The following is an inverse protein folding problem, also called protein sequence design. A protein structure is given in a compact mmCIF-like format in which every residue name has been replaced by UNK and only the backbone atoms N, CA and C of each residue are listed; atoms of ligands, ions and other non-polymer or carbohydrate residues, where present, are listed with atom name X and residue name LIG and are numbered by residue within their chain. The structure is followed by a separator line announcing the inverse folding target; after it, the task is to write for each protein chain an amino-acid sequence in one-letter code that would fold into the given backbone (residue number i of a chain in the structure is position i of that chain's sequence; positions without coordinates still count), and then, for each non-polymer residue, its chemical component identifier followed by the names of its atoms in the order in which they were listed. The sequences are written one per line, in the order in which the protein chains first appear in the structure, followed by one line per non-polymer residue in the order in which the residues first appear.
data_IF_653606851799
#
_entry.id   IF_653606851799
#
_cell.length_a   1.000
_cell.length_b   1.000
_cell.length_c   1.000
_cell.angle_alpha   90.00
_cell.angle_beta   90.00
_cell.angle_gamma   90.00
#
_symmetry.space_group_name_H-M   'P 1'
#
loop_
_entity.id
_entity.type
_entity.pdbx_description
1 polymer ?
#
# COMPACT_ATOMS: atom_id res chain seq x y z
N UNK A 1 -19.88 -11.86 5.74
CA UNK A 1 -20.05 -10.20 5.89
C UNK A 1 -18.66 -9.52 5.17
N UNK A 2 -17.55 -9.56 5.61
CA UNK A 2 -16.47 -8.40 5.46
C UNK A 2 -16.36 -8.39 3.55
N UNK A 3 -16.34 -9.72 3.30
CA UNK A 3 -16.07 -9.59 1.65
C UNK A 3 -17.34 -8.97 0.61
N UNK A 4 -18.55 -8.87 1.27
CA UNK A 4 -19.37 -8.19 0.83
C UNK A 4 -19.15 -7.08 1.09
N UNK A 5 -19.07 -5.95 2.34
CA UNK A 5 -18.66 -5.31 2.75
C UNK A 5 -17.22 -4.69 2.00
N UNK A 6 -16.17 -5.49 1.28
CA UNK A 6 -15.09 -4.67 0.55
C UNK A 6 -16.03 -4.75 -1.01
N UNK A 7 -16.55 -5.50 -1.18
CA UNK A 7 -17.16 -5.21 -2.61
C UNK A 7 -18.09 -3.86 -2.43
N UNK A 8 -19.00 -3.81 -1.74
CA UNK A 8 -20.17 -2.91 -1.58
C UNK A 8 -18.87 -1.38 -1.65
N UNK A 9 -18.45 -1.23 -0.54
CA UNK A 9 -17.54 0.06 -0.23
C UNK A 9 -16.62 0.26 -1.35
N UNK A 10 -15.62 -0.66 -1.96
CA UNK A 10 -14.82 -0.58 -3.00
C UNK A 10 -15.66 0.04 -4.22
N UNK A 11 -16.43 -0.43 -4.89
CA UNK A 11 -17.70 -0.23 -5.85
C UNK A 11 -18.23 1.40 -5.58
N UNK A 12 -18.70 1.73 -4.60
CA UNK A 12 -19.46 2.97 -4.34
C UNK A 12 -18.01 4.06 -4.33
N UNK A 13 -16.89 3.55 -3.84
CA UNK A 13 -15.77 4.32 -3.97
C UNK A 13 -15.37 4.64 -4.93
N UNK A 14 -15.17 3.69 -6.05
CA UNK A 14 -14.57 3.79 -7.32
C UNK A 14 -15.48 4.76 -8.24
N UNK A 15 -17.12 4.39 -7.81
CA UNK A 15 -17.91 4.98 -8.63
C UNK A 15 -17.72 6.66 -7.89
N UNK A 16 -17.67 7.20 -7.05
CA UNK A 16 -17.62 8.62 -6.29
C UNK A 16 -15.86 8.79 -6.56
N UNK A 17 -14.93 8.29 -6.84
CA UNK A 17 -13.89 8.97 -7.05
C UNK A 17 -13.42 9.00 -8.32
N UNK A 18 -14.75 8.34 -9.76
CA UNK A 18 -14.64 8.18 -11.14
C UNK A 18 -13.78 9.73 -11.69
N UNK A 19 -14.43 10.81 -11.01
CA UNK A 19 -13.64 12.07 -11.55
C UNK A 19 -12.39 12.64 -11.11
N UNK A 20 -12.06 12.53 -10.24
CA UNK A 20 -10.66 12.43 -9.79
C UNK A 20 -9.79 11.50 -10.38
N UNK A 21 -10.52 9.97 -10.35
CA UNK A 21 -9.28 9.59 -11.23
C UNK A 21 -8.94 9.64 -12.30
N UNK A 22 -10.27 10.38 -13.43
CA UNK A 22 -10.41 10.67 -14.93
C UNK A 22 -9.03 11.94 -14.78
N UNK A 23 -9.12 13.02 -14.18
CA UNK A 23 -8.36 14.45 -13.53
C UNK A 23 -7.13 13.81 -13.55
N UNK A 24 -7.08 12.99 -12.60
CA UNK A 24 -5.68 12.34 -12.33
C UNK A 24 -4.64 11.49 -13.31
N UNK A 25 -5.54 10.96 -13.86
CA UNK A 25 -5.10 10.22 -15.65
C UNK A 25 -4.64 11.16 -16.42
N UNK A 26 -5.34 12.20 -16.72
CA UNK A 26 -4.75 13.09 -17.79
C UNK A 26 -3.76 13.87 -17.39
N UNK A 27 -3.80 14.31 -15.99
CA UNK A 27 -2.60 14.63 -15.52
C UNK A 27 -1.17 14.04 -15.74
N UNK A 28 -1.67 12.68 -15.65
CA UNK A 28 0.05 11.95 -15.41
C UNK A 28 0.29 11.67 -17.05
N UNK A 29 -0.48 11.79 -17.72
CA UNK A 29 -0.17 11.61 -19.16
C UNK A 29 0.39 12.86 -19.75
N UNK A 30 -0.33 13.78 -19.08
CA UNK A 30 0.71 15.32 -19.52
C UNK A 30 2.18 15.68 -18.98
N UNK A 31 2.16 15.36 -18.04
CA UNK A 31 3.20 15.31 -16.72
C UNK A 31 4.62 14.28 -17.52
N UNK A 32 4.21 13.35 -17.60
CA UNK A 32 5.53 12.00 -18.53
C UNK A 32 4.69 10.74 -18.98
N UNK A 33 5.75 10.69 -20.24
CA UNK A 33 5.28 9.40 -21.15
C UNK A 33 5.25 8.14 -20.22
N UNK A 34 4.05 7.50 -20.85
CA UNK A 34 3.94 6.50 -19.80
C UNK A 34 2.73 5.95 -19.70
N UNK A 35 2.12 4.71 -19.29
CA UNK A 35 0.96 4.33 -18.41
C UNK A 35 0.49 4.83 -17.61
N UNK A 36 -1.40 5.47 -17.46
CA UNK A 36 -1.53 5.67 -16.20
C UNK A 36 -1.25 5.01 -14.46
N UNK A 37 -1.51 3.33 -14.84
CA UNK A 37 -1.76 3.07 -13.37
C UNK A 37 0.10 2.20 -13.61
N UNK A 38 0.33 2.37 -12.80
CA UNK A 38 1.67 1.38 -12.41
C UNK A 38 1.25 -0.01 -11.76
N UNK A 39 1.73 -0.95 -12.14
CA UNK A 39 1.12 -2.43 -11.70
C UNK A 39 2.35 -3.13 -11.31
N UNK A 40 3.12 -3.25 -9.80
CA UNK A 40 3.63 -4.05 -9.22
C UNK A 40 3.32 -5.12 -8.82
N UNK A 41 4.50 -6.28 -8.82
CA UNK A 41 4.05 -7.85 -8.38
C UNK A 41 3.93 -7.30 -7.14
N UNK A 42 3.17 -7.99 -6.48
CA UNK A 42 3.24 -8.27 -5.06
C UNK A 42 2.50 -9.56 -4.41
N UNK A 43 3.09 -10.02 -3.06
CA UNK A 43 2.74 -11.34 -2.56
C UNK A 43 1.13 -11.19 -1.86
N UNK A 44 -0.10 -11.94 -2.25
CA UNK A 44 -1.09 -12.14 -1.75
C UNK A 44 -1.71 -13.06 -0.80
N UNK A 45 -3.06 -13.46 -0.84
CA UNK A 45 -3.39 -14.31 0.19
C UNK A 45 -2.91 -15.86 -0.01
N UNK A 46 -2.61 -16.92 0.22
CA UNK A 46 -1.80 -18.07 -0.05
C UNK A 46 -0.90 -18.27 -0.50
N UNK A 47 -0.23 -16.74 -0.45
CA UNK A 47 1.52 -16.65 -1.20
C UNK A 47 1.11 -16.76 -2.53
N UNK A 48 0.24 -16.24 -3.21
CA UNK A 48 -0.12 -15.69 -4.39
C UNK A 48 0.28 -14.34 -5.16
N UNK A 49 1.07 -14.10 -6.13
CA UNK A 49 1.49 -12.91 -6.77
C UNK A 49 0.38 -12.98 -7.49
N UNK A 50 0.06 -11.76 -7.39
CA UNK A 50 -1.04 -10.58 -7.81
C UNK A 50 -0.31 -8.99 -8.32
N UNK A 51 -1.10 -8.41 -9.05
CA UNK A 51 -0.43 -7.12 -9.11
C UNK A 51 -1.00 -6.08 -8.82
N UNK A 52 -0.81 -5.26 -7.72
CA UNK A 52 -1.44 -3.98 -7.47
C UNK A 52 -1.53 -2.79 -8.36
N UNK A 53 -2.79 -1.86 -7.89
CA UNK A 53 -2.93 -1.11 -8.91
C UNK A 53 -2.26 0.44 -8.40
N UNK A 54 -1.41 1.24 -9.11
CA UNK A 54 -1.03 2.44 -8.18
C UNK A 54 -1.63 3.63 -9.39
N UNK A 55 -1.69 4.83 -9.22
CA UNK A 55 -1.41 5.33 -10.32
C UNK A 55 0.16 6.22 -10.08
N UNK A 56 0.84 5.98 -11.41
CA UNK A 56 2.27 6.18 -11.91
C UNK A 56 2.50 7.80 -11.10
N UNK A 57 3.54 7.35 -10.27
CA UNK A 57 3.97 8.72 -9.64
C UNK A 57 5.60 9.08 -10.01
N UNK A 58 6.39 7.72 -10.61
CA UNK A 58 7.70 7.79 -11.10
C UNK A 58 7.79 7.74 -12.09
N UNK A 59 8.66 8.02 -13.17
CA UNK A 59 9.18 8.07 -14.51
C UNK A 59 8.86 5.98 -14.66
N UNK A 60 9.01 5.69 -15.79
CA UNK A 60 9.05 4.52 -16.58
C UNK A 60 10.33 3.98 -16.28
N UNK A 61 10.67 2.56 -15.65
CA UNK A 61 11.85 1.80 -15.50
C UNK A 61 12.38 1.75 -13.98
N UNK A 62 11.69 3.66 -13.51
CA UNK A 62 12.12 3.78 -11.78
C UNK A 62 12.92 2.36 -10.81
N UNK A 63 11.96 1.27 -10.80
CA UNK A 63 11.67 0.45 -10.32
C UNK A 63 12.46 -0.88 -10.24
N UNK A 64 13.82 -0.82 -11.47
CA UNK A 64 15.11 -1.69 -11.84
C UNK A 64 16.19 -1.21 -10.73
N UNK A 65 16.33 0.36 -10.08
CA UNK A 65 17.31 0.26 -8.77
C UNK A 65 16.63 -0.06 -7.72
N UNK A 66 16.92 0.57 -6.63
CA UNK A 66 16.57 0.39 -5.28
C UNK A 66 14.58 0.13 -5.02
N UNK A 67 13.95 -1.29 -4.22
CA UNK A 67 13.23 -1.07 -4.20
C UNK A 67 12.27 -0.39 -3.20
N UNK A 68 13.58 0.80 -2.64
CA UNK A 68 13.23 1.15 -0.98
C UNK A 68 13.16 2.67 -2.07
N UNK A 69 12.07 3.62 -1.34
CA UNK A 69 11.93 4.89 -2.03
C UNK A 69 12.46 5.69 -0.56
N UNK A 70 13.76 6.66 -0.66
CA UNK A 70 15.00 7.39 0.61
C UNK A 70 14.22 8.94 0.33
N UNK A 71 13.85 9.13 1.55
CA UNK A 71 13.19 10.42 1.51
C UNK A 71 11.74 11.12 0.43
N UNK A 72 11.82 12.64 0.55
CA UNK A 72 10.43 13.30 0.11
C UNK A 72 11.12 13.78 -1.07
N UNK A 73 12.57 14.00 -1.72
CA UNK A 73 12.89 14.21 -3.45
C UNK A 73 13.37 13.13 -3.90
N UNK A 74 12.66 11.68 -3.91
CA UNK A 74 13.82 10.92 -4.86
C UNK A 74 13.59 11.60 -6.35
N UNK A 75 14.02 11.17 -7.74
CA UNK A 75 14.85 12.05 -8.12
C UNK A 75 13.73 11.07 -9.44
N UNK A 76 13.64 9.74 -9.37
CA UNK A 76 12.77 9.04 -10.02
C UNK A 76 11.19 9.60 -9.85
N UNK A 77 10.64 10.20 -9.11
CA UNK A 77 9.19 10.82 -8.82
C UNK A 77 9.18 11.97 -9.71
N UNK A 78 7.39 12.28 -10.62
CA UNK A 78 7.55 13.00 -11.40
C UNK A 78 6.81 13.93 -10.94
N UNK A 79 6.91 15.16 -11.32
CA UNK A 79 5.82 16.45 -10.94
C UNK A 79 4.94 16.56 -10.06
N UNK A 80 3.79 15.68 -11.24
CA UNK A 80 2.93 14.70 -10.83
C UNK A 80 2.35 13.99 -9.58
N UNK A 81 3.89 12.91 -10.12
CA UNK A 81 3.55 12.27 -9.02
C UNK A 81 4.37 12.59 -7.55
N UNK A 82 4.90 13.79 -7.20
CA UNK A 82 5.04 14.44 -5.64
C UNK A 82 3.74 14.73 -5.33
N UNK A 83 2.76 15.43 -5.94
CA UNK A 83 1.46 15.67 -5.30
C UNK A 83 1.10 14.64 -4.75
N UNK A 84 0.71 13.64 -6.02
CA UNK A 84 0.19 12.62 -5.88
C UNK A 84 0.66 11.30 -4.40
N UNK A 85 1.60 11.54 -4.50
CA UNK A 85 2.37 10.33 -3.28
C UNK A 85 2.07 11.54 -2.06
N UNK A 86 2.65 12.88 -1.95
CA UNK A 86 2.08 13.74 -1.17
C UNK A 86 0.89 13.64 -0.36
N UNK A 87 -0.45 13.42 -1.28
CA UNK A 87 -1.82 13.27 -0.51
C UNK A 87 -2.05 11.57 -0.51
N UNK A 88 -1.28 10.51 -0.70
CA UNK A 88 -1.58 9.31 -1.27
C UNK A 88 -2.68 8.94 -2.48
N UNK A 89 -2.65 9.77 -3.03
CA UNK A 89 -3.91 9.53 -4.12
C UNK A 89 -3.08 8.23 -4.89
N UNK A 90 -2.12 8.10 -5.14
CA UNK A 90 -1.27 6.84 -5.71
C UNK A 90 -1.76 5.21 -5.58
N UNK A 91 -2.44 5.64 -4.21
CA UNK A 91 -2.92 4.25 -3.61
C UNK A 91 -4.29 3.78 -3.72
N UNK A 92 -4.92 5.02 -4.29
CA UNK A 92 -6.89 5.34 -4.43
C UNK A 92 -7.07 3.78 -5.51
N UNK A 93 -6.38 3.96 -6.81
CA UNK A 93 -6.71 2.34 -7.78
C UNK A 93 -6.34 1.10 -6.46
N UNK A 94 -5.83 0.85 -5.70
CA UNK A 94 -6.15 -0.67 -5.37
C UNK A 94 -7.78 -0.66 -4.80
N UNK A 95 -8.16 0.39 -4.75
CA UNK A 95 -9.59 0.08 -4.76
C UNK A 95 -10.44 -0.96 -5.83
N UNK A 96 -9.98 -1.46 -6.87
CA UNK A 96 -10.14 -1.78 -7.68
C UNK A 96 -9.55 -3.66 -7.54
N UNK A 97 -8.19 -3.39 -7.23
CA UNK A 97 -7.98 -4.66 -6.13
C UNK A 97 -8.56 -5.53 -5.28
N UNK A 98 -9.22 -4.56 -4.33
CA UNK A 98 -10.29 -4.94 -3.34
C UNK A 98 -11.64 -5.31 -4.08
N UNK A 99 -12.06 -4.73 -5.15
CA UNK A 99 -13.40 -5.45 -5.92
C UNK A 99 -13.11 -6.59 -6.61
N UNK A 100 -11.94 -6.56 -7.77
CA UNK A 100 -12.09 -8.17 -8.08
C UNK A 100 -11.37 -9.18 -6.99
N UNK A 101 -11.18 -8.70 -5.54
CA UNK A 101 -10.76 -9.67 -4.43
C UNK A 101 -9.61 -10.51 -4.74
N UNK A 102 -8.47 -9.41 -5.05
CA UNK A 102 -7.11 -9.76 -4.56
C UNK A 102 -6.41 -9.13 -3.10
N UNK A 103 -7.49 -8.25 -2.75
CA UNK A 103 -7.18 -7.38 -1.80
C UNK A 103 -8.75 -7.10 -1.21
N UNK A 104 -8.61 -6.78 0.22
CA UNK A 104 -9.57 -5.99 1.20
C UNK A 104 -9.21 -4.59 1.36
N UNK A 105 -10.49 -3.81 2.20
CA UNK A 105 -10.14 -2.44 2.64
C UNK A 105 -9.12 -2.65 3.85
N UNK A 106 -9.00 -3.96 4.68
CA UNK A 106 -8.50 -3.77 5.70
C UNK A 106 -7.75 -5.16 5.92
N UNK A 107 -6.46 -5.40 5.98
CA UNK A 107 -5.56 -6.55 6.15
C UNK A 107 -3.92 -6.11 6.83
N UNK A 108 -2.92 -7.12 6.22
CA UNK A 108 -1.77 -6.77 5.81
C UNK A 108 -1.46 -6.33 5.18
N UNK A 109 -0.45 -5.13 4.84
CA UNK A 109 -0.07 -4.56 3.59
C UNK A 109 0.58 -5.81 3.19
N UNK A 110 0.47 -5.76 1.45
CA UNK A 110 1.18 -6.70 0.60
C UNK A 110 2.51 -6.44 0.31
N UNK A 111 3.69 -7.52 0.73
CA UNK A 111 5.02 -7.07 0.70
C UNK A 111 5.28 -7.50 -1.17
N UNK A 112 6.61 -6.75 -1.40
CA UNK A 112 6.68 -7.28 -2.33
C UNK A 112 7.49 -9.00 -2.45
N UNK A 113 7.69 -9.66 -3.08
CA UNK A 113 8.60 -11.28 -3.15
C UNK A 113 9.80 -11.17 -2.41
N UNK A 114 10.32 -9.99 -2.93
CA UNK A 114 11.79 -10.09 -2.18
C UNK A 114 12.40 -10.13 -0.71
N UNK A 115 10.88 -9.39 -0.43
CA UNK A 115 10.87 -9.29 1.52
C UNK A 115 10.19 -10.43 1.67
N UNK A 116 9.45 -10.68 1.37
CA UNK A 116 9.15 -12.44 1.58
C UNK A 116 9.77 -13.34 2.03
N UNK A 117 10.66 -13.56 1.05
CA UNK A 117 11.54 -14.78 0.89
C UNK A 117 12.54 -14.61 2.44
N UNK A 118 12.60 -13.17 3.27
CA UNK A 118 13.15 -13.27 4.57
C UNK A 118 12.19 -13.41 5.81
N UNK A 119 10.85 -14.05 5.38
CA UNK A 119 9.75 -14.38 6.90
C UNK A 119 9.98 -15.47 7.06
N UNK A 120 10.00 -15.72 8.07
CA UNK A 120 9.92 -17.22 9.03
C UNK A 120 8.78 -18.05 8.45
N UNK A 121 8.48 -19.67 8.61
CA UNK A 121 7.25 -20.55 8.53
C UNK A 121 6.17 -19.60 9.85
N UNK A 122 6.32 -19.11 10.58
CA UNK A 122 5.58 -18.40 11.38
C UNK A 122 4.89 -17.23 10.79
N UNK A 123 5.81 -16.24 10.26
CA UNK A 123 5.02 -15.23 9.99
C UNK A 123 5.06 -15.45 8.79
N UNK A 124 5.08 -16.60 8.07
CA UNK A 124 3.96 -16.69 6.59
C UNK A 124 2.54 -16.69 6.69
N UNK A 125 1.95 -16.96 8.31
CA UNK A 125 0.39 -17.23 8.74
C UNK A 125 0.18 -15.64 8.27
N UNK A 126 0.55 -14.57 7.79
CA UNK A 126 0.27 -12.79 7.17
C UNK A 126 -0.56 -13.30 6.26
N UNK A 127 0.27 -14.51 5.44
CA UNK A 127 -0.44 -14.42 3.74
C UNK A 127 -1.54 -15.00 4.16
N UNK A 128 -2.53 -15.65 5.08
CA UNK A 128 -3.60 -16.74 5.38
C UNK A 128 -4.63 -15.95 5.16
N UNK A 129 -4.70 -14.55 5.25
CA UNK A 129 -5.93 -13.56 4.93
C UNK A 129 -5.51 -13.05 3.61
N UNK A 130 -6.59 -11.92 3.10
CA UNK A 130 -6.01 -10.99 1.70
C UNK A 130 -5.63 -9.73 2.58
N UNK A 131 -4.46 -9.28 1.59
CA UNK A 131 -3.94 -8.16 1.96
C UNK A 131 -4.61 -6.87 2.17
N UNK A 132 -4.58 -5.41 2.29
CA UNK A 132 -5.41 -4.82 2.83
C UNK A 132 -4.87 -3.61 2.66
N UNK A 133 -5.61 -2.43 2.07
CA UNK A 133 -5.55 -1.07 1.84
C UNK A 133 -5.07 -0.29 2.82
N UNK A 134 -5.67 -0.37 4.28
CA UNK A 134 -5.24 0.11 5.14
C UNK A 134 -4.60 -1.13 6.23
N UNK A 135 -4.25 -0.82 7.38
CA UNK A 135 -3.52 -1.74 8.96
C UNK A 135 -3.29 -1.19 9.83
N UNK A 136 -3.00 -1.92 10.90
CA UNK A 136 -2.28 -1.46 12.14
C UNK A 136 -1.25 -1.00 12.22
N UNK A 137 0.05 -1.49 11.06
CA UNK A 137 1.53 -1.01 10.99
C UNK A 137 1.92 -0.15 10.36
N UNK A 138 0.40 0.47 8.99
CA UNK A 138 0.47 1.49 8.52
C UNK A 138 0.06 2.74 9.37
N UNK A 139 -0.32 2.31 10.14
CA UNK A 139 -0.92 3.57 11.00
C UNK A 139 0.30 3.76 11.66
N UNK A 140 0.84 3.05 12.48
CA UNK A 140 2.08 3.23 13.38
C UNK A 140 3.17 3.55 12.77
N UNK A 141 4.00 2.99 11.67
CA UNK A 141 4.55 3.69 10.68
C UNK A 141 5.13 4.23 9.31
N UNK A 142 3.85 5.47 10.08
CA UNK A 142 3.40 6.39 8.84
C UNK A 142 4.27 7.29 8.25
N UNK A 143 5.45 7.43 9.10
CA UNK A 143 6.93 8.35 9.03
C UNK A 143 7.70 7.13 8.27
N UNK A 144 7.65 5.83 8.47
CA UNK A 144 8.79 5.08 7.79
C UNK A 144 9.99 5.46 6.78
N UNK A 145 9.11 6.16 5.58
CA UNK A 145 10.51 7.09 4.94
C UNK A 145 11.69 7.49 5.77
N UNK A 146 11.20 8.46 6.99
CA UNK A 146 11.87 9.28 7.46
C UNK A 146 12.73 8.99 8.51
N UNK A 147 12.33 7.75 8.89
CA UNK A 147 13.09 6.47 10.19
C UNK A 147 14.10 5.51 9.09
N UNK A 148 14.04 5.47 7.74
CA UNK A 148 14.75 4.62 6.67
C UNK A 148 16.22 5.93 6.33
N UNK A 149 15.71 7.10 6.19
CA UNK A 149 16.25 8.35 5.55
C UNK A 149 17.44 8.66 6.60
N UNK A 150 17.48 8.21 7.83
CA UNK A 150 18.60 8.27 9.20
C UNK A 150 19.18 7.09 8.86
N UNK A 151 19.25 6.03 8.18
CA UNK A 151 19.63 5.10 8.80
C UNK A 151 20.98 4.59 7.92
N UNK A 152 21.85 4.27 8.49
CA UNK A 152 23.47 4.20 7.73
C UNK A 152 23.21 3.18 6.14
N UNK A 153 22.22 2.24 6.63
CA UNK A 153 21.75 0.73 5.51
C UNK A 153 20.07 1.14 5.51
N UNK A 154 19.19 2.22 4.45
CA UNK A 154 17.95 1.76 4.44
C UNK A 154 17.54 0.57 4.42
N UNK A 155 17.98 -0.66 2.92
CA UNK A 155 17.68 -1.89 3.40
C UNK A 155 17.95 -3.09 4.14
N UNK A 156 18.75 -2.66 4.89
CA UNK A 156 19.13 -3.50 6.21
C UNK A 156 18.39 -3.51 7.16
N UNK A 157 18.27 -2.10 7.80
CA UNK A 157 17.35 -1.33 8.71
C UNK A 157 15.98 -2.08 8.55
N UNK A 158 15.02 -1.67 7.26
CA UNK A 158 13.87 -2.56 6.64
C UNK A 158 13.81 -3.50 6.77
N UNK A 159 14.37 -4.16 6.77
CA UNK A 159 14.44 -6.13 6.97
C UNK A 159 14.38 -6.72 8.25
N UNK A 160 15.70 -5.75 8.99
CA UNK A 160 16.01 -6.67 10.09
C UNK A 160 15.20 -5.60 11.53
N UNK A 161 14.39 -4.53 11.36
CA UNK A 161 14.20 -3.87 12.01
C UNK A 161 12.24 -3.44 11.36
N UNK A 162 11.90 -2.58 10.73
CA UNK A 162 11.10 -2.24 10.37
C UNK A 162 9.99 -3.31 9.88
N UNK A 163 10.59 -4.17 8.98
CA UNK A 163 9.27 -5.45 8.56
C UNK A 163 9.70 -6.48 9.74
N UNK A 164 10.24 -6.48 10.31
CA UNK A 164 9.91 -7.84 11.45
C UNK A 164 8.94 -7.09 12.98
N UNK A 165 8.60 -5.57 12.77
CA UNK A 165 7.78 -5.25 13.56
C UNK A 165 6.36 -4.95 12.84
N UNK A 166 6.29 -4.69 11.61
CA UNK A 166 5.21 -4.67 10.99
C UNK A 166 4.49 -5.98 10.69
N UNK A 167 5.56 -7.24 10.65
CA UNK A 167 4.91 -8.86 10.21
C UNK A 167 4.08 -9.02 11.89
N UNK A 168 5.19 -8.53 12.93
CA UNK A 168 3.97 -8.93 14.46
C UNK A 168 3.35 -8.07 14.54
N UNK A 169 2.46 -6.84 14.01
CA UNK A 169 1.49 -6.23 13.85
C UNK A 169 -0.06 -7.04 12.86
N UNK A 170 1.10 -7.55 11.97
CA UNK A 170 -0.18 -8.31 11.13
C UNK A 170 -0.10 -9.75 11.57
N UNK A 171 0.20 -10.49 12.23
CA UNK A 171 0.08 -11.53 12.67
C UNK A 171 -0.93 -11.32 14.29
N UNK A 172 -0.69 -10.27 14.66
CA UNK A 172 -1.99 -9.60 16.20
C UNK A 172 -2.92 -9.31 14.85
N UNK A 173 -2.87 -8.97 13.90
CA UNK A 173 -4.13 -8.76 13.32
C UNK A 173 -4.51 -9.94 12.51
N UNK A 174 -3.81 -10.60 11.84
CA UNK A 174 -4.71 -11.76 11.23
C UNK A 174 -5.38 -13.04 12.58
N UNK A 175 -4.66 -12.99 14.13
CA UNK A 175 -5.21 -13.60 14.74
C UNK A 175 -6.56 -12.90 15.51
N UNK A 176 -6.39 -11.67 15.65
CA UNK A 176 -7.88 -10.77 16.00
C UNK A 176 -8.68 -10.38 15.11
N UNK A 177 -8.44 -10.70 13.39
CA UNK A 177 -9.37 -10.16 12.67
C UNK A 177 -10.73 -10.35 13.27
N UNK A 178 -11.61 -9.35 13.04
CA UNK A 178 -12.92 -8.98 13.14
C UNK A 178 -13.80 -8.20 12.11
N UNK A 179 -15.22 -7.82 11.52
CA UNK A 179 -15.68 -6.82 11.06
C UNK A 179 -15.33 -6.17 11.87
N UNK A 180 -15.94 -5.76 13.42
CA UNK A 180 -15.04 -4.69 13.96
C UNK A 180 -14.15 -3.95 14.38
N UNK A 181 -13.50 -4.98 14.20
CA UNK A 181 -11.92 -4.45 14.45
C UNK A 181 -11.67 -3.72 12.96
N UNK A 182 -12.11 -4.25 11.68
CA UNK A 182 -11.83 -3.56 10.64
C UNK A 182 -12.15 -2.46 10.45
N UNK A 183 -13.42 -2.11 10.80
CA UNK A 183 -14.47 -0.81 11.45
C UNK A 183 -13.38 0.24 12.00
N UNK A 184 -12.89 -0.07 12.82
CA UNK A 184 -12.15 0.63 13.86
C UNK A 184 -10.78 1.29 13.11
N UNK A 185 -9.94 0.05 13.01
CA UNK A 185 -9.31 0.43 11.79
C UNK A 185 -9.48 1.41 10.51
N UNK A 186 -11.00 1.60 9.86
CA UNK A 186 -10.70 2.41 9.01
C UNK A 186 -10.92 3.65 9.29
N UNK A 187 -11.61 3.83 10.48
CA UNK A 187 -11.77 4.92 11.19
C UNK A 187 -10.36 5.50 11.76
N UNK A 188 -9.52 5.03 12.29
CA UNK A 188 -8.32 5.18 13.02
C UNK A 188 -7.53 5.53 11.75
N UNK A 189 -7.14 4.86 10.95
CA UNK A 189 -6.87 5.60 9.36
C UNK A 189 -7.66 7.02 8.84
N UNK A 190 -8.63 6.93 9.20
CA UNK A 190 -9.11 8.06 8.54
C UNK A 190 -8.94 9.86 9.82
N UNK A 191 -8.63 9.41 10.94
CA UNK A 191 -8.34 10.44 11.66
C UNK A 191 -6.85 10.53 11.59
N UNK A 192 -6.10 9.80 11.58
CA UNK A 192 -4.80 10.12 11.15
C UNK A 192 -4.74 10.82 9.80
N UNK A 193 -4.95 10.42 8.72
CA UNK A 193 -5.20 11.41 7.31
C UNK A 193 -5.43 12.48 7.65
N UNK A 194 -6.37 12.56 8.94
CA UNK A 194 -7.13 14.37 8.69
C UNK A 194 -6.92 15.30 9.98
N UNK A 195 -5.95 14.57 11.13
CA UNK A 195 -5.36 15.21 12.14
C UNK A 195 -4.33 15.53 12.10
N UNK A 196 -3.20 14.90 11.59
CA UNK A 196 -1.75 15.11 11.68
C UNK A 196 -1.45 15.73 9.96
N UNK A 197 -2.09 16.60 9.54
CA UNK A 197 -1.63 17.17 8.13
C UNK A 197 -0.24 17.85 8.79
#
# INVERSE_FOLDING_TARGET
MKRLFDIVASGCGLIVLSPLFLILAIWIKFDSKGPVFYRQVRVGRGNKDFRIFKFRSMRVGADKGSLVTIGGRDPRVTRSGYYIRKYKFDELPQLINVFIGDMSLVGPRPEVRHYVNYWTPEQMHVLDVRPGITDPASIKFRNENELMEKAEDPEDYYIHVIMQEKVKLYLEYVKNSSFWYDVKLIFQTFKVIVTER
#
